data_IF_619035162227
#
_entry.id   IF_619035162227
#
_cell.length_a   1.000
_cell.length_b   1.000
_cell.length_c   1.000
_cell.angle_alpha   90.00
_cell.angle_beta   90.00
_cell.angle_gamma   90.00
#
_symmetry.space_group_name_H-M   'P 1'
#
loop_
_entity.id
_entity.type
_entity.pdbx_description
1 polymer ?
#
# COMPACT_ATOMS: atom_id res chain seq x y z
N UNK A 1 -15.30 -2.33 18.39
CA UNK A 1 -14.14 -3.65 18.62
C UNK A 1 -12.99 -2.50 17.38
N UNK A 2 -12.23 -2.06 18.34
CA UNK A 2 -10.96 -1.38 16.77
C UNK A 2 -9.89 -2.21 17.43
N UNK A 3 -9.54 -2.63 15.80
CA UNK A 3 -8.12 -3.18 15.64
C UNK A 3 -7.24 -2.16 15.79
N UNK A 4 -6.42 -2.23 17.30
CA UNK A 4 -5.30 -0.68 16.83
C UNK A 4 -4.17 -1.80 16.76
N UNK A 5 -3.33 -1.33 15.13
CA UNK A 5 -2.55 -1.96 14.79
C UNK A 5 -1.55 -1.60 15.69
N UNK A 6 -0.01 -2.17 15.74
CA UNK A 6 0.68 -1.95 16.38
C UNK A 6 2.05 -1.80 15.39
N UNK A 7 2.43 -0.27 15.54
CA UNK A 7 3.62 0.15 14.97
C UNK A 7 3.94 0.29 13.69
N UNK A 8 3.46 0.41 12.91
CA UNK A 8 4.15 0.91 11.63
C UNK A 8 4.52 2.12 11.74
N UNK A 9 5.66 2.46 11.63
CA UNK A 9 6.21 3.65 12.39
C UNK A 9 6.68 4.40 10.90
N UNK A 10 5.07 5.17 9.97
CA UNK A 10 5.40 6.09 9.10
C UNK A 10 6.37 7.38 9.03
N UNK A 11 7.45 7.12 8.68
CA UNK A 11 8.42 8.16 8.61
C UNK A 11 8.47 8.83 7.50
N UNK A 12 7.28 9.50 7.36
CA UNK A 12 7.04 10.58 6.35
C UNK A 12 7.49 11.88 6.65
N UNK A 13 8.26 12.66 5.94
CA UNK A 13 8.09 14.01 5.98
C UNK A 13 7.68 14.71 4.30
N UNK A 14 6.80 15.39 4.28
CA UNK A 14 6.29 16.40 3.71
C UNK A 14 5.15 17.15 4.15
N UNK A 15 5.36 18.65 4.33
CA UNK A 15 4.16 19.40 4.68
C UNK A 15 2.90 19.88 3.59
N UNK A 16 1.92 19.68 3.57
CA UNK A 16 1.72 21.26 3.32
C UNK A 16 0.07 21.36 3.72
N UNK A 17 -0.36 22.37 4.51
CA UNK A 17 -1.45 23.08 5.18
C UNK A 17 -2.49 23.67 3.57
N UNK A 18 -3.48 23.40 3.91
CA UNK A 18 -4.42 24.45 3.59
C UNK A 18 -6.03 23.90 3.79
N UNK A 19 -6.69 24.53 4.43
CA UNK A 19 -7.96 24.02 4.98
C UNK A 19 -8.81 23.80 3.47
N UNK A 20 -10.03 22.75 3.68
CA UNK A 20 -11.23 23.54 3.09
C UNK A 20 -12.39 21.47 3.53
N UNK A 21 -13.56 22.49 4.22
CA UNK A 21 -14.15 21.51 4.50
C UNK A 21 -15.13 20.43 3.57
N UNK A 22 -16.23 19.70 3.90
CA UNK A 22 -16.81 19.47 3.69
C UNK A 22 -17.36 18.26 3.04
N UNK A 23 -17.64 16.80 3.08
CA UNK A 23 -17.95 15.92 2.46
C UNK A 23 -17.66 15.53 0.87
N UNK A 24 -17.27 14.05 0.76
CA UNK A 24 -17.21 13.45 -0.75
C UNK A 24 -17.76 12.19 -0.50
N UNK A 25 -18.72 12.22 -1.44
CA UNK A 25 -20.09 10.85 -1.66
C UNK A 25 -19.40 9.81 -2.18
N UNK A 26 -18.69 9.03 -1.88
CA UNK A 26 -18.03 7.68 -2.35
C UNK A 26 -19.09 7.24 -3.70
N UNK A 27 -19.77 7.72 -4.65
CA UNK A 27 -20.19 6.62 -5.44
C UNK A 27 -19.51 5.82 -6.46
N UNK A 28 -19.91 4.43 -5.86
CA UNK A 28 -19.08 3.46 -7.01
C UNK A 28 -19.05 3.35 -8.68
N UNK A 29 -17.90 3.67 -9.16
CA UNK A 29 -18.09 3.21 -10.48
C UNK A 29 -16.73 2.22 -10.35
N UNK A 30 -16.66 1.51 -10.66
CA UNK A 30 -15.70 -0.11 -11.44
C UNK A 30 -16.05 0.17 -13.05
N UNK A 31 -14.78 -0.23 -12.95
CA UNK A 31 -13.90 -0.19 -14.58
C UNK A 31 -13.67 0.92 -15.29
N UNK A 32 -13.02 2.26 -14.64
CA UNK A 32 -11.68 2.32 -15.74
C UNK A 32 -10.44 2.32 -14.79
N UNK A 33 -9.47 2.49 -15.05
CA UNK A 33 -8.16 2.09 -14.60
C UNK A 33 -7.33 3.56 -15.54
N UNK A 34 -8.67 4.88 -16.05
CA UNK A 34 -7.94 5.75 -16.63
C UNK A 34 -7.11 6.34 -15.71
N UNK A 35 -5.95 6.94 -16.18
CA UNK A 35 -4.73 8.03 -15.89
C UNK A 35 -5.19 9.13 -15.30
N UNK A 36 -6.17 8.54 -13.81
CA UNK A 36 -6.44 9.53 -13.11
C UNK A 36 -5.12 10.13 -11.99
N UNK A 37 -5.22 11.40 -12.45
CA UNK A 37 -3.73 12.12 -11.26
C UNK A 37 -4.75 12.36 -10.24
N UNK A 38 -4.68 10.79 -9.83
CA UNK A 38 -4.82 10.82 -8.11
C UNK A 38 -3.87 9.81 -7.81
N UNK A 39 -3.30 9.78 -6.14
CA UNK A 39 -2.51 8.41 -6.02
C UNK A 39 -2.82 7.36 -6.19
N UNK A 40 -2.02 7.16 -7.31
CA UNK A 40 -2.18 6.06 -8.38
C UNK A 40 -1.67 4.52 -7.38
N UNK A 41 -0.90 5.09 -6.96
CA UNK A 41 0.01 3.63 -5.86
C UNK A 41 0.88 3.75 -4.73
N UNK A 42 1.06 3.07 -3.74
CA UNK A 42 1.63 3.43 -2.52
C UNK A 42 2.57 2.32 -2.57
N UNK A 43 3.86 2.82 -2.13
CA UNK A 43 4.75 2.04 -2.22
C UNK A 43 5.94 2.33 -0.76
N UNK A 44 6.40 1.11 -0.03
CA UNK A 44 7.33 1.01 1.29
C UNK A 44 8.53 0.64 0.70
N UNK A 45 9.27 1.02 0.87
CA UNK A 45 10.73 0.59 0.81
C UNK A 45 10.92 0.01 2.20
N UNK A 46 11.84 -1.30 2.12
CA UNK A 46 12.35 -1.85 3.40
C UNK A 46 13.57 -2.13 3.39
N UNK A 47 14.19 -2.96 4.32
CA UNK A 47 15.79 -3.35 4.48
C UNK A 47 16.41 -3.72 3.52
N UNK A 48 15.36 -4.31 2.31
CA UNK A 48 15.68 -5.50 1.79
C UNK A 48 15.00 -6.95 1.53
N UNK A 49 15.85 -7.86 0.58
CA UNK A 49 14.42 -8.68 -0.14
C UNK A 49 14.24 -9.68 1.58
N UNK A 50 14.92 -9.70 2.12
CA UNK A 50 14.17 -10.93 3.05
C UNK A 50 13.50 -10.04 4.15
N UNK A 51 13.16 -8.52 4.09
CA UNK A 51 12.30 -7.64 4.97
C UNK A 51 11.13 -7.98 3.43
N UNK A 52 11.44 -7.85 2.97
CA UNK A 52 10.04 -8.01 1.70
C UNK A 52 9.12 -9.57 1.98
N UNK A 53 10.28 -10.47 1.68
CA UNK A 53 9.30 -11.55 2.06
C UNK A 53 8.98 -11.65 3.93
N UNK A 54 9.71 -11.44 4.97
CA UNK A 54 8.88 -11.46 6.01
C UNK A 54 7.66 -10.54 6.65
N UNK A 55 7.60 -9.46 5.37
CA UNK A 55 6.71 -8.62 5.77
C UNK A 55 5.54 -9.20 4.71
N UNK A 56 5.96 -9.70 3.87
CA UNK A 56 4.66 -10.20 2.78
C UNK A 56 4.28 -11.43 3.71
N UNK A 57 4.44 -12.54 4.30
CA UNK A 57 4.31 -13.93 5.06
C UNK A 57 3.96 -12.80 6.42
N UNK A 58 3.72 -11.89 7.23
CA UNK A 58 3.28 -11.66 8.39
C UNK A 58 1.72 -10.98 7.55
N UNK A 59 1.93 -10.12 6.61
CA UNK A 59 0.38 -9.70 6.45
C UNK A 59 -0.44 -10.57 5.76
N UNK A 60 0.00 -11.80 5.12
CA UNK A 60 -0.36 -12.90 4.46
C UNK A 60 -1.51 -13.26 6.12
N UNK A 61 -0.36 -13.88 7.73
CA UNK A 61 -0.88 -14.37 8.22
C UNK A 61 -2.06 -13.12 8.97
N UNK A 62 -1.99 -12.13 8.98
CA UNK A 62 -2.92 -11.34 9.38
C UNK A 62 -4.05 -10.87 8.67
N UNK A 63 -4.27 -11.88 7.76
CA UNK A 63 -5.27 -12.21 6.61
C UNK A 63 -5.25 -10.73 5.23
N UNK A 64 -4.20 -10.15 4.93
CA UNK A 64 -4.77 -9.46 4.12
C UNK A 64 -3.75 -10.19 2.81
N UNK A 65 -5.09 -9.62 1.75
CA UNK A 65 -4.76 -10.08 0.01
C UNK A 65 -3.13 -9.77 -0.26
N UNK A 66 -2.52 -11.05 -0.77
CA UNK A 66 -1.40 -10.57 -1.43
C UNK A 66 -1.47 -10.78 -2.97
N UNK A 67 -2.19 -9.81 -3.47
CA UNK A 67 -2.01 -9.74 -5.05
C UNK A 67 -0.72 -10.12 -5.73
N UNK A 68 0.65 -9.88 -5.53
CA UNK A 68 1.65 -10.22 -6.21
C UNK A 68 2.80 -10.71 -5.18
N UNK A 69 3.27 -12.30 -5.02
CA UNK A 69 4.41 -12.79 -4.54
C UNK A 69 5.83 -12.18 -4.39
N UNK A 70 6.47 -12.11 -3.59
CA UNK A 70 7.57 -11.69 -3.82
C UNK A 70 8.59 -12.15 -4.77
N UNK A 71 8.74 -10.85 -5.98
CA UNK A 71 9.79 -11.31 -7.00
C UNK A 71 10.50 -10.24 -7.45
N UNK A 72 11.68 -10.43 -8.58
CA UNK A 72 12.21 -9.06 -9.36
C UNK A 72 11.70 -9.21 -9.88
N UNK A 73 11.47 -7.62 -10.76
CA UNK A 73 11.13 -6.80 -11.37
C UNK A 73 12.00 -7.10 -12.89
N UNK A 74 11.31 -6.76 -14.10
CA UNK A 74 12.46 -6.84 -15.07
C UNK A 74 13.47 -5.16 -15.11
N UNK A 75 13.01 -4.27 -14.37
CA UNK A 75 14.07 -3.25 -14.19
C UNK A 75 14.80 -3.57 -12.51
N UNK A 76 14.95 -4.41 -11.85
CA UNK A 76 15.64 -5.11 -11.04
C UNK A 76 15.36 -4.86 -9.66
N UNK A 77 14.57 -4.45 -9.44
CA UNK A 77 13.83 -4.36 -7.82
C UNK A 77 13.33 -5.45 -7.32
N UNK A 78 13.19 -5.78 -6.10
CA UNK A 78 12.75 -7.19 -5.74
C UNK A 78 11.28 -6.22 -4.47
N UNK A 79 10.50 -7.02 -5.07
CA UNK A 79 9.25 -6.23 -4.72
C UNK A 79 7.71 -7.52 -3.98
N UNK A 80 6.84 -7.10 -3.22
CA UNK A 80 5.74 -7.87 -3.21
C UNK A 80 4.67 -6.76 -3.36
N UNK A 81 4.04 -7.32 -3.27
CA UNK A 81 1.97 -6.57 -3.51
C UNK A 81 0.95 -6.85 -2.78
N UNK A 82 0.48 -6.30 -1.78
CA UNK A 82 -0.61 -6.23 -0.88
C UNK A 82 -1.86 -5.42 -0.73
N UNK A 83 -2.98 -5.83 -0.42
CA UNK A 83 -3.72 -5.15 -0.89
C UNK A 83 -4.81 -5.07 0.61
N UNK A 84 -4.70 -3.31 0.84
CA UNK A 84 -5.60 -2.78 1.96
C UNK A 84 -6.82 -3.19 2.12
N UNK A 85 -7.58 -3.24 3.16
CA UNK A 85 -9.19 -3.74 3.35
C UNK A 85 -9.91 -3.12 2.13
N UNK A 86 -9.81 -1.62 1.73
CA UNK A 86 -10.13 -1.46 0.19
C UNK A 86 -10.29 -1.79 -0.94
N UNK A 87 -9.35 -2.19 -0.92
CA UNK A 87 -8.49 -3.23 -1.96
C UNK A 87 -7.41 -2.25 -2.44
N UNK A 88 -6.72 -1.70 -1.93
CA UNK A 88 -6.23 -0.37 -2.87
C UNK A 88 -4.36 -1.38 -2.78
N UNK A 89 -3.75 -0.97 -3.79
CA UNK A 89 -2.58 -2.10 -3.74
C UNK A 89 -1.51 -1.12 -2.77
N UNK A 90 -0.74 -2.00 -2.11
CA UNK A 90 0.49 -1.39 -1.95
C UNK A 90 1.97 -2.27 -2.46
N UNK A 91 3.01 -1.56 -2.26
CA UNK A 91 3.87 -2.32 -2.99
C UNK A 91 4.95 -1.83 -1.57
N UNK A 92 5.42 -3.20 -1.52
CA UNK A 92 6.82 -3.74 -0.46
C UNK A 92 8.13 -4.26 -1.30
N UNK A 93 9.15 -2.98 -1.59
CA UNK A 93 9.85 -2.97 -2.37
C UNK A 93 11.15 -3.34 -1.35
N UNK A 94 12.28 -4.09 -1.45
CA UNK A 94 13.76 -4.28 -0.77
C UNK A 94 14.89 -2.80 -1.38
#
# INVERSE_FOLDING_TARGET
>A
MVHHLPNITVKAPVLRHSDQDGRIDITTAAADRSLNKGYTHLAISVGGKDAVDNLTEQLRSDGYIVESEPRTTGDGYYESVVLDPEGNPIEIVA
#
